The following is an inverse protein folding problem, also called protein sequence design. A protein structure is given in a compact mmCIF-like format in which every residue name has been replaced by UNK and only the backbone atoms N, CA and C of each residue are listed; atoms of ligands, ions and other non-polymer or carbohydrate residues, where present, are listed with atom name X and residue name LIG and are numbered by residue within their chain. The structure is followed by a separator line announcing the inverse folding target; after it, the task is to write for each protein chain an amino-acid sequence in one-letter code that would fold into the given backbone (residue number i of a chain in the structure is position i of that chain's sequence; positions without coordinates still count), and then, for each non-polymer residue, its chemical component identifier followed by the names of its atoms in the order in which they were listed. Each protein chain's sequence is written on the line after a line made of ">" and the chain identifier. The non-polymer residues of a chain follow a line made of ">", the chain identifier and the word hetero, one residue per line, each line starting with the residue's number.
data_IF_907707145026
#
_entry.id   IF_907707145026
#
_cell.length_a   1.000
_cell.length_b   1.000
_cell.length_c   1.000
_cell.angle_alpha   90.00
_cell.angle_beta   90.00
_cell.angle_gamma   90.00
#
_symmetry.space_group_name_H-M   'P 1'
#
loop_
_entity.id
_entity.type
_entity.pdbx_description
1 polymer ?
#
# COMPACT_ATOMS: atom_id res chain seq x y z
N UNK A 1 62.84 35.23 10.16
CA UNK A 1 62.35 34.29 9.13
C UNK A 1 61.27 34.20 8.65
N UNK A 2 60.74 35.09 7.47
CA UNK A 2 59.67 34.65 6.35
C UNK A 2 57.96 34.35 6.59
N UNK A 3 57.47 35.26 7.05
CA UNK A 3 56.26 35.59 5.60
C UNK A 3 55.71 33.95 5.06
N UNK A 4 54.53 34.37 4.67
CA UNK A 4 53.43 33.82 3.70
C UNK A 4 52.75 32.49 4.70
N UNK A 5 51.67 32.12 4.67
CA UNK A 5 50.25 32.44 3.50
C UNK A 5 49.04 32.26 4.56
N UNK A 6 48.08 33.73 4.45
CA UNK A 6 46.99 33.51 4.44
C UNK A 6 46.43 33.29 3.53
N UNK A 7 45.43 32.27 2.96
CA UNK A 7 44.19 31.75 2.37
C UNK A 7 43.58 30.51 2.47
N UNK A 8 42.98 30.52 3.37
CA UNK A 8 41.70 29.56 3.56
C UNK A 8 40.68 29.84 3.74
N UNK A 9 39.98 31.09 3.66
CA UNK A 9 38.63 31.54 3.35
C UNK A 9 37.78 31.91 2.23
N UNK A 10 38.04 31.39 1.32
CA UNK A 10 37.65 32.01 -0.28
C UNK A 10 37.61 30.75 -1.24
N UNK A 11 37.13 29.22 -0.66
CA UNK A 11 37.22 28.18 -1.25
C UNK A 11 36.10 27.44 -0.82
N UNK A 12 34.79 28.20 -0.67
CA UNK A 12 33.39 27.70 -0.54
C UNK A 12 31.98 28.18 -1.46
N UNK A 13 32.60 28.61 -2.78
CA UNK A 13 31.90 29.97 -3.97
C UNK A 13 31.92 29.43 -5.20
N UNK A 14 32.75 28.16 -5.58
CA UNK A 14 32.72 27.65 -6.97
C UNK A 14 32.58 26.36 -7.21
N UNK A 15 31.39 25.71 -6.43
CA UNK A 15 31.16 24.18 -7.58
C UNK A 15 29.90 24.00 -7.01
N UNK A 16 29.29 24.34 -8.57
CA UNK A 16 27.82 23.23 -9.03
C UNK A 16 26.16 24.27 -8.96
N UNK A 17 26.35 25.79 -9.66
CA UNK A 17 25.61 25.85 -10.27
C UNK A 17 25.01 24.67 -11.44
N UNK A 18 24.47 23.86 -11.93
CA UNK A 18 24.38 23.55 -12.89
C UNK A 18 23.00 22.44 -12.39
N UNK A 19 21.96 22.40 -11.70
CA UNK A 19 21.10 21.60 -11.10
C UNK A 19 19.33 21.76 -12.30
N UNK A 20 19.77 23.05 -12.99
CA UNK A 20 18.82 24.27 -13.21
C UNK A 20 18.09 23.59 -15.11
N UNK A 21 19.01 22.38 -15.51
CA UNK A 21 18.47 22.27 -16.77
C UNK A 21 17.72 21.04 -17.34
N UNK A 22 17.65 20.20 -15.86
CA UNK A 22 16.47 19.11 -16.56
C UNK A 22 15.20 19.37 -15.73
N UNK A 23 14.70 20.70 -15.21
CA UNK A 23 13.33 20.95 -15.35
C UNK A 23 12.80 21.43 -17.24
N UNK A 24 12.54 20.33 -18.11
CA UNK A 24 11.57 20.59 -18.84
C UNK A 24 10.38 20.12 -19.08
N UNK A 25 9.46 21.35 -18.19
CA UNK A 25 7.91 21.21 -18.21
C UNK A 25 7.56 20.30 -20.04
N UNK A 26 6.94 19.76 -20.16
CA UNK A 26 6.65 19.29 -21.29
C UNK A 26 4.98 20.79 -21.12
N UNK A 27 4.82 21.88 -22.39
CA UNK A 27 3.59 22.21 -22.70
C UNK A 27 2.98 21.86 -23.71
N UNK A 28 1.92 22.26 -23.73
CA UNK A 28 0.60 21.25 -24.31
C UNK A 28 0.95 21.63 -26.29
N UNK A 29 1.08 20.65 -26.50
CA UNK A 29 0.99 21.10 -28.02
C UNK A 29 -0.99 20.62 -28.64
N UNK A 30 -1.34 21.95 -28.69
CA UNK A 30 -2.38 22.48 -29.63
C UNK A 30 -2.20 22.07 -31.05
N UNK A 31 -2.79 20.93 -31.92
CA UNK A 31 -3.09 21.19 -33.05
C UNK A 31 -4.66 20.72 -33.16
N UNK A 32 -5.41 22.08 -33.30
CA UNK A 32 -6.92 21.72 -33.90
C UNK A 32 -6.77 20.96 -35.42
N UNK A 33 -7.35 20.35 -35.78
CA UNK A 33 -8.31 20.64 -37.00
C UNK A 33 -9.87 19.51 -36.99
N UNK A 34 -10.68 20.52 -37.11
CA UNK A 34 -12.08 19.47 -37.75
C UNK A 34 -12.81 18.45 -38.45
N UNK A 35 -13.18 17.63 -37.86
CA UNK A 35 -14.41 17.19 -39.33
C UNK A 35 -15.79 16.84 -38.07
N UNK A 36 -16.64 17.28 -38.30
CA UNK A 36 -18.02 17.28 -38.14
C UNK A 36 -18.45 16.78 -39.55
N UNK A 37 -19.12 15.64 -39.32
CA UNK A 37 -20.52 14.87 -39.89
C UNK A 37 -21.47 14.36 -39.43
N UNK A 38 -22.44 14.44 -39.30
CA UNK A 38 -23.51 13.95 -38.72
C UNK A 38 -24.52 13.46 -39.86
N UNK A 39 -25.12 12.04 -40.42
CA UNK A 39 -26.47 12.24 -41.27
C UNK A 39 -27.00 10.95 -40.76
N UNK A 40 -28.00 10.69 -40.38
CA UNK A 40 -29.22 9.66 -40.05
C UNK A 40 -29.95 9.02 -41.87
N UNK A 41 -30.09 8.00 -42.03
CA UNK A 41 -30.94 7.67 -42.71
C UNK A 41 -31.10 6.03 -43.12
N UNK A 42 -32.35 5.91 -41.84
CA UNK A 42 -33.55 5.22 -42.57
C UNK A 42 -33.57 4.38 -43.59
N UNK A 43 -34.08 3.08 -43.24
CA UNK A 43 -34.70 1.81 -43.66
C UNK A 43 -35.27 1.91 -45.04
N UNK A 44 -35.40 0.69 -46.11
CA UNK A 44 -36.49 -0.04 -45.62
C UNK A 44 -36.45 -1.62 -45.64
N UNK A 45 -37.03 -2.30 -45.01
CA UNK A 45 -37.70 -3.62 -44.56
C UNK A 45 -37.84 -4.58 -45.99
N UNK A 46 -37.46 -5.59 -45.87
CA UNK A 46 -38.70 -6.68 -46.36
C UNK A 46 -38.73 -7.93 -45.18
N UNK A 47 -39.73 -8.35 -44.76
CA UNK A 47 -39.86 -9.81 -43.98
C UNK A 47 -39.55 -10.88 -44.52
N UNK A 48 -39.41 -11.90 -43.62
CA UNK A 48 -40.06 -13.23 -43.15
C UNK A 48 -39.42 -14.38 -42.84
N UNK A 49 -40.01 -14.87 -41.60
CA UNK A 49 -40.22 -16.26 -41.09
C UNK A 49 -39.38 -15.81 -39.95
N UNK A 50 -39.73 -16.35 -39.15
CA UNK A 50 -39.94 -17.64 -38.11
C UNK A 50 -39.11 -18.78 -37.79
N UNK A 51 -38.11 -18.49 -36.39
CA UNK A 51 -37.79 -19.79 -35.66
C UNK A 51 -37.19 -18.77 -34.45
N UNK A 52 -37.93 -19.20 -33.06
CA UNK A 52 -37.63 -19.36 -32.45
C UNK A 52 -36.24 -20.44 -31.41
N UNK A 53 -35.47 -19.93 -30.23
CA UNK A 53 -34.09 -20.17 -30.28
C UNK A 53 -34.13 -21.14 -29.25
N UNK A 54 -32.38 -21.61 -29.94
CA UNK A 54 -31.92 -22.64 -28.53
C UNK A 54 -30.58 -21.84 -27.98
N UNK A 55 -30.84 -21.77 -27.24
CA UNK A 55 -29.37 -21.23 -26.12
C UNK A 55 -28.18 -22.06 -26.10
N UNK A 56 -26.99 -21.56 -26.68
CA UNK A 56 -25.55 -22.26 -26.35
C UNK A 56 -25.06 -21.13 -25.68
N UNK A 57 -25.43 -21.02 -24.76
CA UNK A 57 -24.24 -20.09 -23.47
C UNK A 57 -22.81 -20.36 -23.31
N UNK A 58 -22.28 -19.53 -24.07
CA UNK A 58 -21.20 -19.61 -24.13
C UNK A 58 -20.20 -19.18 -22.63
N UNK A 59 -20.49 -19.67 -21.77
CA UNK A 59 -19.63 -19.78 -20.31
C UNK A 59 -18.14 -18.86 -20.39
N UNK A 60 -18.34 -17.38 -20.67
CA UNK A 60 -17.41 -16.79 -20.30
C UNK A 60 -16.97 -16.68 -18.71
N UNK A 61 -15.81 -17.38 -18.24
CA UNK A 61 -15.81 -17.62 -16.78
C UNK A 61 -15.61 -16.10 -16.08
N UNK A 62 -16.47 -15.38 -15.67
CA UNK A 62 -16.09 -14.11 -15.01
C UNK A 62 -16.20 -14.65 -13.79
N UNK A 63 -15.21 -15.15 -12.72
CA UNK A 63 -15.31 -14.80 -11.22
C UNK A 63 -14.39 -14.01 -10.84
N UNK A 64 -14.30 -12.63 -10.17
CA UNK A 64 -13.87 -12.34 -9.04
C UNK A 64 -14.94 -11.06 -8.92
N UNK A 65 -15.64 -10.50 -9.08
CA UNK A 65 -16.74 -9.69 -8.37
C UNK A 65 -17.27 -10.09 -6.50
N UNK A 66 -16.08 -10.54 -5.98
CA UNK A 66 -16.53 -10.38 -4.33
C UNK A 66 -16.85 -8.71 -4.13
N UNK A 67 -18.12 -8.69 -4.21
CA UNK A 67 -18.84 -7.40 -3.58
C UNK A 67 -18.11 -7.40 -1.66
N UNK A 68 -17.45 -5.69 -2.11
CA UNK A 68 -16.68 -5.68 -0.87
C UNK A 68 -17.91 -4.57 0.08
N UNK A 69 -18.26 -5.74 0.76
CA UNK A 69 -19.24 -5.80 1.94
C UNK A 69 -18.45 -4.85 3.12
N UNK A 70 -19.03 -3.94 3.62
CA UNK A 70 -18.02 -3.49 5.24
C UNK A 70 -18.34 -4.05 6.15
N UNK A 71 -17.70 -4.33 7.06
CA UNK A 71 -17.77 -5.35 8.07
C UNK A 71 -17.28 -4.74 9.28
N UNK A 72 -18.71 -4.60 10.81
CA UNK A 72 -17.72 -3.78 11.84
C UNK A 72 -17.15 -4.46 12.24
N UNK A 73 -16.57 -5.84 12.36
CA UNK A 73 -16.02 -6.46 12.89
C UNK A 73 -14.48 -6.64 11.84
N UNK A 74 -13.87 -6.23 11.25
CA UNK A 74 -12.94 -6.63 9.94
C UNK A 74 -12.25 -5.02 10.63
N UNK A 75 -11.05 -5.44 10.76
CA UNK A 75 -9.94 -4.07 10.93
C UNK A 75 -10.02 -3.38 9.37
N UNK A 76 -10.31 -2.12 9.28
CA UNK A 76 -10.77 -1.30 8.00
C UNK A 76 -11.12 -2.21 7.00
N UNK A 77 -12.34 -3.02 6.74
CA UNK A 77 -12.55 -4.28 6.19
C UNK A 77 -11.82 -5.09 5.10
N UNK A 78 -10.52 -5.60 6.20
CA UNK A 78 -9.37 -6.03 5.84
C UNK A 78 -9.65 -7.47 4.88
N UNK A 79 -9.05 -7.45 3.91
CA UNK A 79 -9.35 -8.89 2.39
C UNK A 79 -7.96 -9.12 2.31
N UNK A 80 -7.41 -10.28 2.68
CA UNK A 80 -6.57 -11.32 2.65
C UNK A 80 -6.33 -11.77 1.08
N UNK A 81 -5.63 -11.46 0.38
CA UNK A 81 -4.95 -11.89 -1.06
C UNK A 81 -4.80 -13.06 -0.82
N UNK A 82 -5.51 -14.40 -1.60
CA UNK A 82 -4.83 -15.86 -1.46
C UNK A 82 -3.37 -16.33 -1.79
N UNK A 83 -3.28 -16.93 -0.90
CA UNK A 83 -2.97 -17.58 0.17
C UNK A 83 -2.60 -16.99 1.06
N UNK A 84 -2.79 -16.86 2.56
CA UNK A 84 -1.92 -16.10 3.52
C UNK A 84 -1.90 -17.74 4.67
N UNK A 85 -0.67 -17.16 5.24
CA UNK A 85 -0.32 -18.73 6.18
C UNK A 85 -1.23 -18.03 7.94
N UNK A 86 -1.31 -16.87 7.96
CA UNK A 86 -2.12 -16.19 8.85
C UNK A 86 -3.50 -15.96 9.10
N UNK A 87 -4.56 -16.09 10.06
CA UNK A 87 -5.56 -15.20 9.80
C UNK A 87 -5.75 -13.92 9.31
N UNK A 88 -6.71 -13.25 9.12
CA UNK A 88 -7.57 -11.83 9.12
C UNK A 88 -6.77 -11.09 10.35
N UNK A 89 -6.58 -9.56 10.53
CA UNK A 89 -6.30 -9.11 11.62
C UNK A 89 -7.74 -8.75 12.73
N UNK A 90 -7.31 -9.18 14.09
CA UNK A 90 -8.13 -9.11 15.37
C UNK A 90 -8.25 -8.04 15.89
N UNK A 91 -9.33 -7.26 16.33
CA UNK A 91 -8.78 -6.00 17.08
C UNK A 91 -9.09 -6.78 18.50
N UNK A 92 -8.18 -6.31 19.92
CA UNK A 92 -8.34 -6.21 20.76
C UNK A 92 -9.23 -6.23 21.11
N UNK A 93 -10.11 -6.62 22.68
CA UNK A 93 -10.83 -6.99 23.17
C UNK A 93 -11.17 -5.18 22.91
N UNK A 94 -10.26 -4.41 23.55
CA UNK A 94 -10.56 -3.06 24.02
C UNK A 94 -10.99 -2.14 22.91
N UNK A 95 -10.82 -2.57 22.01
CA UNK A 95 -10.57 -1.14 20.65
C UNK A 95 -12.00 -0.71 20.35
N UNK A 96 -12.50 0.54 20.55
CA UNK A 96 -13.85 1.02 20.35
C UNK A 96 -14.33 0.52 18.82
N UNK A 97 -15.65 0.84 18.61
CA UNK A 97 -16.57 0.23 17.53
C UNK A 97 -16.63 0.72 16.55
N UNK A 98 -16.01 2.53 16.22
CA UNK A 98 -15.90 3.40 15.78
C UNK A 98 -14.15 3.65 14.66
N UNK A 99 -13.46 3.01 15.72
CA UNK A 99 -12.06 2.94 15.17
C UNK A 99 -11.85 2.73 13.71
N UNK A 100 -12.70 2.01 12.76
CA UNK A 100 -12.75 1.98 11.16
C UNK A 100 -13.39 3.42 10.71
N UNK A 101 -14.02 3.77 11.20
CA UNK A 101 -14.67 5.46 10.85
C UNK A 101 -13.41 6.32 11.03
N UNK A 102 -13.19 6.36 12.06
CA UNK A 102 -12.13 7.11 12.97
C UNK A 102 -10.82 7.31 11.53
N UNK A 103 -10.41 6.07 11.79
CA UNK A 103 -9.21 5.74 10.45
C UNK A 103 -9.38 5.88 9.26
N UNK A 104 -10.40 5.88 8.72
CA UNK A 104 -11.07 6.31 7.03
C UNK A 104 -11.06 7.85 7.30
N UNK A 105 -11.78 8.70 8.07
CA UNK A 105 -11.58 9.74 8.44
C UNK A 105 -10.03 10.40 8.14
N UNK A 106 -9.54 9.48 9.22
CA UNK A 106 -8.25 10.69 9.25
C UNK A 106 -7.05 10.10 8.20
N UNK A 107 -7.20 9.28 7.30
CA UNK A 107 -6.09 8.86 6.43
C UNK A 107 -7.08 9.94 5.25
N UNK A 108 -8.46 10.08 4.75
CA UNK A 108 -8.67 11.04 4.03
C UNK A 108 -8.27 12.49 4.26
N UNK A 109 -7.91 13.03 5.21
CA UNK A 109 -8.03 14.14 5.47
C UNK A 109 -6.57 14.64 5.76
N UNK A 110 -5.66 13.51 6.37
CA UNK A 110 -4.24 14.10 6.85
C UNK A 110 -3.45 13.45 5.83
N UNK A 111 -3.61 12.11 5.32
CA UNK A 111 -2.70 11.66 3.47
C UNK A 111 -2.74 12.43 2.51
N UNK A 112 -2.10 13.01 2.12
CA UNK A 112 -1.23 13.84 0.84
C UNK A 112 -2.25 12.70 0.01
N UNK A 113 -2.80 13.39 -1.66
CA UNK A 113 -3.22 12.61 -2.90
C UNK A 113 -2.01 12.10 -3.40
N UNK A 114 -0.87 12.54 -3.34
CA UNK A 114 0.46 11.68 -3.79
C UNK A 114 0.37 10.15 -2.73
N UNK A 115 0.30 10.02 -1.50
CA UNK A 115 0.62 9.59 -0.18
C UNK A 115 -0.86 8.00 -0.54
N UNK A 116 -2.03 8.96 -0.58
CA UNK A 116 -2.96 7.68 -1.15
C UNK A 116 -2.87 7.36 -2.56
N UNK A 117 -2.59 7.63 -3.33
CA UNK A 117 -2.52 7.59 -4.66
C UNK A 117 -0.97 6.27 -4.19
N UNK A 118 -0.08 6.22 -3.93
CA UNK A 118 1.14 5.54 -3.67
C UNK A 118 0.29 4.00 -2.85
N UNK A 119 -0.29 4.03 -2.41
CA UNK A 119 -1.35 2.89 -1.88
C UNK A 119 -2.11 2.17 -2.91
N UNK A 120 -2.47 2.65 -3.80
CA UNK A 120 -3.70 2.48 -5.33
C UNK A 120 -2.91 0.92 -5.79
N UNK A 121 -1.95 0.76 -5.51
CA UNK A 121 -1.30 -0.18 -6.71
C UNK A 121 -0.87 -1.32 -5.81
N UNK A 122 -0.75 -2.79 -6.41
CA UNK A 122 -0.43 -4.04 -6.06
C UNK A 122 1.25 -3.83 -5.80
N UNK A 123 1.48 -4.52 -4.59
CA UNK A 123 2.94 -4.11 -4.51
C UNK A 123 3.71 -5.51 -4.81
N UNK A 124 4.81 -5.24 -5.64
CA UNK A 124 5.47 -6.55 -6.23
C UNK A 124 5.72 -7.81 -5.31
N UNK A 125 5.83 -8.77 -5.57
CA UNK A 125 6.35 -9.84 -4.75
C UNK A 125 7.54 -9.84 -4.32
N UNK A 126 8.27 -9.24 -5.56
CA UNK A 126 10.28 -8.83 -5.65
C UNK A 126 10.53 -7.89 -4.50
N UNK A 127 9.38 -7.17 -4.48
CA UNK A 127 9.66 -5.46 -3.39
C UNK A 127 9.50 -6.15 -1.80
N UNK A 128 8.77 -7.29 -1.52
CA UNK A 128 8.15 -7.80 0.04
C UNK A 128 9.32 -8.79 -0.03
N UNK A 129 9.79 -9.59 -0.72
CA UNK A 129 10.92 -10.52 -0.96
C UNK A 129 12.43 -9.46 -0.28
N UNK A 130 12.52 -8.43 -0.69
CA UNK A 130 13.52 -8.00 -0.61
C UNK A 130 13.42 -7.33 0.62
N UNK A 131 12.40 -7.15 1.47
CA UNK A 131 12.32 -6.49 2.65
C UNK A 131 12.61 -7.47 3.73
N UNK A 132 12.09 -8.67 3.37
CA UNK A 132 12.19 -10.12 4.29
C UNK A 132 13.68 -10.24 4.02
N UNK A 133 14.24 -10.18 2.78
CA UNK A 133 15.58 -10.09 2.50
C UNK A 133 16.58 -9.44 3.53
N UNK A 134 16.20 -8.09 3.79
CA UNK A 134 16.97 -7.17 4.23
C UNK A 134 16.81 -7.91 6.13
N UNK A 135 15.85 -7.52 6.07
CA UNK A 135 15.36 -8.03 7.96
C UNK A 135 16.23 -9.63 7.95
N UNK A 136 16.44 -10.34 7.48
CA UNK A 136 17.29 -11.18 7.44
C UNK A 136 18.37 -11.73 7.64
N UNK A 137 19.20 -10.39 7.41
CA UNK A 137 20.39 -9.81 7.23
C UNK A 137 21.01 -9.80 8.64
N UNK A 138 20.01 -8.83 9.80
CA UNK A 138 20.33 -8.60 10.84
C UNK A 138 19.99 -10.21 11.33
N UNK A 139 20.84 -10.51 12.87
CA UNK A 139 20.90 -12.02 13.06
C UNK A 139 19.95 -12.05 14.01
N UNK A 140 19.58 -10.83 15.14
CA UNK A 140 18.18 -11.11 16.21
C UNK A 140 16.96 -10.94 15.07
N UNK A 141 16.63 -10.32 14.26
CA UNK A 141 15.64 -10.32 13.92
C UNK A 141 15.50 -11.47 12.64
N UNK A 142 16.19 -11.90 11.92
CA UNK A 142 15.82 -13.23 11.56
C UNK A 142 15.88 -14.74 12.82
N UNK A 143 15.89 -14.23 13.89
CA UNK A 143 15.52 -15.33 15.02
C UNK A 143 13.67 -14.90 15.03
N UNK A 144 13.27 -13.90 14.47
CA UNK A 144 11.84 -13.91 14.33
C UNK A 144 10.64 -14.45 13.44
N UNK A 145 11.69 -14.98 12.34
CA UNK A 145 11.55 -15.62 11.55
C UNK A 145 9.85 -14.82 10.60
N UNK A 146 10.44 -13.54 10.96
CA UNK A 146 8.63 -12.40 9.67
C UNK A 146 8.53 -13.58 8.75
N UNK A 147 6.94 -12.89 8.34
CA UNK A 147 6.64 -13.34 7.44
C UNK A 147 5.55 -12.32 6.60
N UNK A 148 5.83 -11.83 5.28
CA UNK A 148 5.42 -10.49 4.60
C UNK A 148 4.49 -10.89 3.47
N UNK A 149 3.61 -10.42 3.82
CA UNK A 149 2.29 -10.52 2.57
C UNK A 149 1.77 -9.46 2.14
N UNK A 150 0.60 -9.29 1.46
CA UNK A 150 0.14 -7.91 1.34
C UNK A 150 -1.20 -8.22 1.82
N UNK A 151 -2.35 -7.20 1.72
CA UNK A 151 -3.68 -6.87 2.17
C UNK A 151 -4.27 -6.20 1.35
N UNK A 152 -5.53 -6.34 1.26
CA UNK A 152 -6.40 -4.77 0.90
C UNK A 152 -7.51 -4.38 1.54
N UNK A 153 -7.36 -3.41 1.67
CA UNK A 153 -8.15 -2.26 2.53
C UNK A 153 -9.41 -1.80 1.87
N UNK A 154 -10.44 -1.45 2.26
CA UNK A 154 -11.45 -0.21 1.37
C UNK A 154 -11.48 0.68 2.26
N UNK A 155 -11.17 1.52 1.87
CA UNK A 155 -11.09 3.33 2.33
C UNK A 155 -11.56 4.30 1.61
N UNK A 156 -13.28 4.74 1.27
CA UNK A 156 -14.28 5.76 1.02
C UNK A 156 -13.99 4.97 -0.56
N UNK A 157 -14.07 3.30 -0.53
CA UNK A 157 -14.65 2.60 -1.96
C UNK A 157 -13.32 3.09 -2.55
N UNK A 158 -12.10 3.09 -2.58
CA UNK A 158 -11.41 3.01 -2.91
C UNK A 158 -10.57 1.87 -2.42
N UNK A 159 -9.88 0.85 -3.26
CA UNK A 159 -8.87 0.17 -2.36
C UNK A 159 -7.91 0.15 -2.55
N UNK A 160 -6.83 -0.01 -1.15
CA UNK A 160 -5.77 0.43 -1.12
C UNK A 160 -4.62 -0.85 -1.09
N UNK A 161 -3.30 -1.62 -1.14
CA UNK A 161 -2.62 -2.54 -1.00
C UNK A 161 -1.75 -2.36 0.41
N UNK A 162 -1.62 -2.89 1.32
CA UNK A 162 -0.78 -2.49 2.21
C UNK A 162 -0.08 -3.75 2.62
N UNK A 163 1.59 -3.86 3.06
CA UNK A 163 2.41 -5.14 3.08
C UNK A 163 2.44 -5.23 4.25
N UNK A 164 1.88 -6.32 4.89
CA UNK A 164 1.85 -6.33 6.24
C UNK A 164 2.59 -7.77 6.74
N UNK A 165 3.50 -6.86 7.29
CA UNK A 165 4.83 -7.45 8.39
C UNK A 165 3.91 -8.62 9.41
N UNK A 166 4.48 -9.80 9.59
CA UNK A 166 3.91 -10.59 10.96
C UNK A 166 4.91 -11.50 11.01
N UNK A 167 5.52 -10.91 12.57
CA UNK A 167 5.66 -11.59 13.79
C UNK A 167 4.92 -12.59 14.23
N UNK A 168 5.70 -14.21 13.73
CA UNK A 168 5.07 -15.53 14.28
C UNK A 168 4.85 -15.47 15.33
N UNK A 169 5.00 -14.69 16.92
CA UNK A 169 4.30 -14.70 18.06
C UNK A 169 4.45 -13.58 18.55
N UNK A 170 3.79 -13.64 19.70
CA UNK A 170 3.17 -11.70 20.44
C UNK A 170 4.33 -11.34 20.88
N UNK A 171 4.27 -9.69 21.24
CA UNK A 171 5.04 -8.97 21.34
C UNK A 171 5.77 -8.53 22.18
N UNK A 172 5.65 -9.61 23.63
CA UNK A 172 6.37 -9.82 24.70
C UNK A 172 7.10 -10.87 24.76
N UNK A 173 7.02 -11.74 23.57
CA UNK A 173 7.95 -12.90 23.21
C UNK A 173 9.04 -12.39 21.94
N UNK A 174 8.49 -11.28 20.87
CA UNK A 174 9.28 -10.86 20.01
C UNK A 174 10.35 -10.01 20.80
N UNK A 175 10.38 -9.16 21.64
CA UNK A 175 10.45 -8.18 22.22
C UNK A 175 11.70 -8.52 22.72
N UNK A 176 11.27 -10.08 23.82
CA UNK A 176 12.92 -10.53 24.05
C UNK A 176 13.91 -11.47 23.20
N UNK A 177 13.14 -11.42 22.13
CA UNK A 177 14.38 -11.85 20.66
C UNK A 177 15.09 -10.75 20.15
N UNK A 178 14.28 -9.51 19.75
CA UNK A 178 15.35 -8.64 19.26
C UNK A 178 14.52 -7.57 19.58
N UNK A 179 15.34 -6.40 20.56
CA UNK A 179 14.27 -5.33 21.14
C UNK A 179 14.34 -4.46 20.20
N UNK A 180 12.86 -3.25 20.61
CA UNK A 180 12.44 -2.63 19.21
C UNK A 180 12.59 -3.01 17.97
N UNK A 181 12.17 -4.67 17.82
CA UNK A 181 11.92 -4.81 16.71
C UNK A 181 10.68 -4.03 16.35
N UNK A 182 9.56 -3.83 16.56
CA UNK A 182 8.50 -3.11 15.65
C UNK A 182 9.18 -1.62 14.74
N UNK A 183 9.99 -0.89 15.37
CA UNK A 183 10.70 0.29 14.61
C UNK A 183 11.48 -0.40 13.33
N UNK A 184 11.92 -1.21 13.65
CA UNK A 184 13.58 -1.80 12.74
C UNK A 184 12.33 -2.19 12.03
N UNK A 185 11.31 -3.03 12.08
CA UNK A 185 10.75 -3.97 11.15
C UNK A 185 10.28 -2.63 10.02
N UNK A 186 9.54 -1.95 10.68
CA UNK A 186 8.95 -0.57 9.80
C UNK A 186 10.58 0.00 8.78
N UNK A 187 11.19 0.47 9.68
CA UNK A 187 12.07 0.92 8.95
C UNK A 187 12.53 -0.14 7.84
N UNK A 188 12.66 -1.14 7.68
CA UNK A 188 12.74 -1.50 6.34
C UNK A 188 12.40 -1.81 5.26
N UNK A 189 10.52 -1.59 5.89
CA UNK A 189 9.80 -1.45 5.13
C UNK A 189 9.68 -0.20 4.18
N UNK A 190 9.51 0.97 5.38
CA UNK A 190 9.36 1.91 5.09
C UNK A 190 10.87 2.07 4.47
N UNK A 191 12.04 2.00 4.33
CA UNK A 191 12.52 2.44 3.18
C UNK A 191 12.61 1.98 2.06
N UNK A 192 12.40 -0.02 1.59
CA UNK A 192 12.53 0.32 0.18
C UNK A 192 10.88 0.43 -0.30
N UNK A 193 9.82 0.73 0.24
CA UNK A 193 8.65 1.09 -0.05
C UNK A 193 8.48 2.52 -0.12
N UNK A 194 8.68 3.24 0.36
CA UNK A 194 8.76 4.73 0.76
C UNK A 194 7.45 5.04 1.33
N UNK A 195 7.08 6.16 0.96
CA UNK A 195 5.91 6.55 1.50
C UNK A 195 4.48 5.40 1.84
N UNK A 196 4.53 4.52 1.23
CA UNK A 196 3.68 3.61 1.24
C UNK A 196 2.69 3.76 3.03
N UNK A 197 1.75 2.71 3.05
CA UNK A 197 1.31 2.25 4.49
C UNK A 197 2.11 1.21 4.69
N UNK A 198 2.29 0.90 6.13
CA UNK A 198 3.12 -0.41 6.36
C UNK A 198 2.17 -0.85 7.60
N UNK A 199 1.95 -2.17 7.72
CA UNK A 199 1.26 -3.05 8.76
C UNK A 199 2.01 -3.67 9.23
N UNK A 200 2.23 -3.76 10.75
CA UNK A 200 2.70 -4.61 11.53
C UNK A 200 1.95 -5.07 12.59
N UNK A 201 2.01 -6.09 12.49
CA UNK A 201 1.07 -7.24 13.25
C UNK A 201 1.92 -8.61 14.10
N UNK A 202 1.26 -8.92 15.40
CA UNK A 202 2.01 -9.87 16.49
C UNK A 202 1.04 -11.26 16.12
N UNK A 203 1.29 -12.63 15.99
CA UNK A 203 0.16 -13.38 15.96
C UNK A 203 0.42 -14.24 17.10
N UNK A 204 -0.69 -14.13 17.64
CA UNK A 204 -1.02 -15.03 19.12
C UNK A 204 -1.34 -16.60 18.56
N UNK A 205 -0.24 -17.20 19.34
CA UNK A 205 -0.66 -18.67 18.98
C UNK A 205 -1.75 -19.48 19.40
N UNK A 206 -1.58 -18.91 21.10
CA UNK A 206 -2.59 -19.49 21.85
C UNK A 206 -3.91 -19.15 21.66
N UNK A 207 -4.10 -18.64 21.09
CA UNK A 207 -5.69 -17.44 20.78
C UNK A 207 -6.05 -17.61 19.09
N UNK A 208 -4.70 -17.87 17.98
CA UNK A 208 -5.03 -17.67 17.02
C UNK A 208 -5.63 -16.62 15.90
N UNK A 209 -5.05 -15.75 17.28
CA UNK A 209 -5.32 -14.04 16.43
C UNK A 209 -4.01 -13.36 15.87
N UNK A 210 -4.83 -12.72 14.43
CA UNK A 210 -3.52 -11.57 14.20
C UNK A 210 -3.31 -9.89 14.86
N UNK A 211 -2.97 -9.31 15.80
CA UNK A 211 -3.32 -8.18 16.63
C UNK A 211 -2.31 -7.33 15.85
N UNK A 212 -2.79 -6.71 14.94
CA UNK A 212 -2.41 -5.09 14.57
C UNK A 212 -1.68 -4.81 15.42
N UNK A 213 -0.30 -4.10 15.31
CA UNK A 213 0.10 -3.14 16.21
C UNK A 213 0.49 -2.06 15.73
N UNK A 214 0.98 -1.47 14.31
CA UNK A 214 1.19 -0.41 13.72
C UNK A 214 0.74 -0.10 12.35
N UNK A 215 -0.16 0.56 11.83
CA UNK A 215 -0.19 0.87 10.36
C UNK A 215 0.05 2.41 10.38
N UNK A 216 0.69 2.29 9.42
CA UNK A 216 2.08 3.81 9.42
C UNK A 216 2.62 4.13 8.26
N UNK A 217 2.93 5.31 7.35
CA UNK A 217 3.72 5.42 6.47
C UNK A 217 5.02 6.20 7.21
N UNK A 218 6.07 6.96 6.35
CA UNK A 218 6.85 7.91 7.24
C UNK A 218 6.84 9.09 7.54
N UNK A 219 5.29 9.47 7.45
CA UNK A 219 5.16 10.87 7.58
C UNK A 219 3.90 10.81 8.92
N UNK A 220 3.04 9.66 8.99
CA UNK A 220 1.38 9.74 9.69
C UNK A 220 1.48 7.88 10.33
N UNK A 221 0.96 7.91 11.73
CA UNK A 221 0.08 6.89 12.34
C UNK A 221 -1.44 6.47 12.18
N UNK A 222 -1.46 5.79 10.77
CA UNK A 222 -3.23 6.26 10.99
C UNK A 222 -3.55 4.70 12.11
N UNK A 223 -3.07 3.95 12.72
CA UNK A 223 -3.11 3.33 13.92
C UNK A 223 -2.09 2.91 14.80
N UNK A 224 -2.33 2.67 15.51
CA UNK A 224 -0.87 2.10 17.16
C UNK A 224 -1.64 1.69 17.97
N UNK A 225 -1.63 0.58 18.63
CA UNK A 225 -2.02 0.17 19.80
C UNK A 225 -0.54 -0.09 20.94
N UNK A 226 -1.54 0.19 22.10
CA UNK A 226 -0.25 0.00 22.78
C UNK A 226 -0.29 -1.81 23.14
N UNK A 227 0.80 -2.19 23.66
CA UNK A 227 1.48 -3.35 24.18
C UNK A 227 0.88 -3.85 25.63
#
# INVERSE_FOLDING_TARGET
>A
MKKIIGLILTLLLLTGCQLSKYFQEPQPSENNEITELTSTSKDPVTKNSDREPNEENVKLDHAESSDLVRSKDTFLNERVISPSKYPKLSFADDVPQDINQAMENFYLNKFTEREQKANQSKIKDSDLELILSQINHEDDLKGLNVYIDQVQFLINDSIIYVPRIIVPTNFAEAEKLAEENDTRLLNHALTQLGNRLVLLAYYDQETDTLIPMHLVNSTHSLFFSQP
#
